data_IF_470260066468
#
_entry.id   IF_470260066468
#
_cell.length_a   1.000
_cell.length_b   1.000
_cell.length_c   1.000
_cell.angle_alpha   90.00
_cell.angle_beta   90.00
_cell.angle_gamma   90.00
#
_symmetry.space_group_name_H-M   'P 1'
#
loop_
_entity.id
_entity.type
_entity.pdbx_description
1 polymer ?
#
# COMPACT_ATOMS: atom_id res chain seq x y z
N UNK A 1 4.60 -12.16 1.36
CA UNK A 1 4.51 -10.88 0.81
C UNK A 1 4.73 -9.54 1.56
N UNK A 2 6.46 -9.90 1.31
CA UNK A 2 7.21 -9.01 2.20
C UNK A 2 6.84 -8.23 3.84
N UNK A 3 6.64 -9.02 4.35
CA UNK A 3 6.69 -8.86 6.13
C UNK A 3 6.16 -7.59 6.88
N UNK A 4 5.32 -6.24 6.14
CA UNK A 4 5.39 -5.89 6.60
C UNK A 4 3.89 -5.30 7.29
N UNK A 5 3.51 -3.97 7.68
CA UNK A 5 1.97 -4.16 8.41
C UNK A 5 1.55 -2.78 7.03
N UNK A 6 0.34 -2.81 6.83
CA UNK A 6 -0.76 -1.81 6.17
C UNK A 6 -0.74 -0.63 7.10
N UNK A 7 -0.57 0.45 6.59
CA UNK A 7 -0.63 1.94 7.31
C UNK A 7 -1.52 2.65 6.84
N UNK A 8 -2.71 3.30 7.73
CA UNK A 8 -3.08 4.31 6.93
C UNK A 8 -3.29 6.10 7.68
N UNK A 9 -3.52 7.18 6.85
CA UNK A 9 -3.76 8.23 7.12
C UNK A 9 -4.59 9.26 6.62
N UNK A 10 -5.52 9.19 7.58
CA UNK A 10 -6.50 10.79 6.88
C UNK A 10 -5.53 11.91 6.32
N UNK A 11 -5.78 12.52 5.67
CA UNK A 11 -5.29 13.76 4.76
C UNK A 11 -6.23 15.05 4.54
N UNK A 12 -5.50 16.07 4.61
CA UNK A 12 -6.63 17.55 4.99
C UNK A 12 -7.52 17.08 3.22
N UNK A 13 -8.88 17.39 3.76
CA UNK A 13 -9.92 17.24 2.54
C UNK A 13 -10.41 15.77 2.55
N UNK A 14 -10.22 14.97 3.87
CA UNK A 14 -11.49 13.63 3.88
C UNK A 14 -10.72 12.47 3.04
N UNK A 15 -9.95 12.77 2.65
CA UNK A 15 -9.11 11.31 1.90
C UNK A 15 -8.47 10.47 2.75
N UNK A 16 -8.27 9.48 2.57
CA UNK A 16 -7.75 8.53 3.05
C UNK A 16 -6.03 7.92 2.22
N UNK A 17 -5.07 7.51 2.57
CA UNK A 17 -3.79 7.30 2.38
C UNK A 17 -3.26 6.27 2.86
N UNK A 18 -2.78 4.90 2.44
CA UNK A 18 -1.87 3.76 2.62
C UNK A 18 -0.82 3.60 2.01
N UNK A 19 -0.38 3.33 2.98
CA UNK A 19 1.50 3.19 2.73
C UNK A 19 1.65 1.91 3.78
N UNK A 20 2.95 1.19 3.59
CA UNK A 20 3.24 0.56 3.72
C UNK A 20 4.58 0.78 5.13
N UNK A 21 4.46 -0.22 6.24
CA UNK A 21 5.67 -0.03 7.17
C UNK A 21 6.81 -1.81 6.63
N UNK A 22 7.93 -1.75 6.71
CA UNK A 22 8.39 -2.57 6.60
C UNK A 22 9.81 -2.36 7.59
N UNK A 23 9.90 -3.11 8.29
CA UNK A 23 11.26 -2.64 9.39
C UNK A 23 11.37 -1.82 9.93
N UNK A 24 10.23 -0.81 10.12
CA UNK A 24 10.51 0.05 10.84
C UNK A 24 10.60 1.23 10.41
N UNK A 25 10.47 1.04 8.58
CA UNK A 25 10.33 2.50 7.28
C UNK A 25 9.46 2.48 6.54
N UNK A 26 9.19 3.74 6.46
CA UNK A 26 7.53 3.77 5.63
C UNK A 26 7.91 3.37 4.03
N UNK A 27 7.31 2.89 3.57
CA UNK A 27 7.63 2.19 1.98
C UNK A 27 6.59 3.02 1.58
N UNK A 28 6.22 3.95 0.74
CA UNK A 28 5.29 4.68 -0.14
C UNK A 28 5.72 5.03 -1.51
N UNK A 29 4.99 4.51 -2.25
CA UNK A 29 4.99 4.29 -4.02
C UNK A 29 4.55 5.20 -4.44
N UNK A 30 3.44 6.01 -3.62
CA UNK A 30 1.98 7.26 -4.49
C UNK A 30 2.00 7.78 -3.90
N UNK A 31 2.81 8.52 -2.81
CA UNK A 31 2.80 9.89 -2.08
C UNK A 31 3.52 10.82 -2.74
N UNK A 32 3.83 10.61 -3.86
CA UNK A 32 3.86 12.11 -4.86
C UNK A 32 2.60 12.85 -6.09
N UNK A 33 1.37 11.18 -5.71
CA UNK A 33 -0.17 11.80 -6.32
C UNK A 33 -0.09 13.63 -5.07
N UNK A 34 -0.05 13.32 -3.66
CA UNK A 34 -0.29 14.43 -2.70
C UNK A 34 0.50 15.92 -2.87
N UNK A 35 1.43 15.96 -3.37
CA UNK A 35 2.39 17.00 -3.99
C UNK A 35 1.79 17.28 -5.52
N UNK A 36 1.86 16.78 -5.97
CA UNK A 36 1.16 16.79 -7.65
C UNK A 36 0.06 18.06 -7.12
N UNK A 37 -1.22 17.51 -6.16
CA UNK A 37 -2.36 18.27 -5.76
C UNK A 37 -1.94 19.29 -4.55
N UNK A 38 -1.03 19.58 -4.45
CA UNK A 38 -0.25 20.63 -3.25
C UNK A 38 -1.03 20.37 -1.87
N UNK A 39 -0.95 19.32 -1.13
CA UNK A 39 -1.97 18.39 -0.64
C UNK A 39 -0.57 17.83 0.72
N UNK A 40 -0.50 18.78 1.33
CA UNK A 40 0.06 18.15 2.80
C UNK A 40 0.27 16.83 3.35
N UNK A 41 0.86 15.94 3.31
CA UNK A 41 0.73 14.46 3.53
C UNK A 41 1.65 14.59 4.78
N UNK A 42 1.45 14.05 6.13
CA UNK A 42 2.20 13.51 7.10
C UNK A 42 1.65 12.42 7.61
N UNK A 43 2.65 11.36 7.73
CA UNK A 43 2.59 10.05 8.05
C UNK A 43 2.07 9.49 9.29
N UNK A 44 2.36 10.42 10.46
CA UNK A 44 2.16 10.39 11.33
C UNK A 44 0.79 11.71 12.80
N UNK A 45 -0.22 11.29 13.19
CA UNK A 45 -0.47 9.85 13.77
C UNK A 45 -0.71 8.72 12.56
N UNK A 46 -0.73 8.04 12.28
CA UNK A 46 -1.20 6.47 11.33
C UNK A 46 -1.65 5.55 12.11
N UNK A 47 -2.04 5.15 11.86
CA UNK A 47 -3.31 3.80 12.35
C UNK A 47 -2.79 2.59 11.41
N UNK A 48 -2.19 1.16 11.94
CA UNK A 48 -1.93 0.00 11.42
C UNK A 48 -3.68 -0.51 10.95
N UNK A 49 -3.90 -1.45 9.56
CA UNK A 49 -4.97 -1.38 9.73
C UNK A 49 -4.96 -3.10 8.96
N UNK A 50 -5.69 -3.87 9.75
CA UNK A 50 -5.47 -5.70 9.43
C UNK A 50 -5.86 -5.94 7.90
N UNK A 51 -4.38 -6.18 7.33
CA UNK A 51 -4.89 -6.96 5.79
C UNK A 51 -6.09 -7.66 5.40
N UNK A 52 -6.69 -8.21 5.57
CA UNK A 52 -8.16 -8.82 6.19
C UNK A 52 -9.25 -7.55 5.29
N UNK A 53 -9.42 -6.67 5.82
CA UNK A 53 -9.99 -5.42 5.56
C UNK A 53 -9.96 -4.63 4.33
N UNK A 54 -8.41 -4.79 3.17
CA UNK A 54 -8.18 -4.24 2.18
C UNK A 54 -8.35 -5.63 1.15
N UNK A 55 -8.76 -6.93 1.88
CA UNK A 55 -9.83 -7.62 0.90
C UNK A 55 -10.92 -7.46 0.56
N UNK A 56 -11.98 -6.79 1.81
CA UNK A 56 -13.04 -6.53 1.67
C UNK A 56 -14.07 -5.79 0.36
N UNK A 57 -13.12 -5.15 -0.43
CA UNK A 57 -13.75 -4.52 -1.50
C UNK A 57 -12.79 -5.74 -3.03
N UNK A 58 -14.30 -6.06 -3.61
CA UNK A 58 -13.88 -7.10 -4.68
C UNK A 58 -12.67 -6.88 -5.62
N UNK A 59 -12.93 -5.75 -5.83
CA UNK A 59 -11.99 -4.80 -6.96
C UNK A 59 -10.53 -4.93 -6.56
N UNK A 60 -10.40 -4.46 -5.47
CA UNK A 60 -9.11 -4.10 -4.95
C UNK A 60 -8.76 -5.58 -4.56
N UNK A 61 -9.28 -6.57 -4.54
CA UNK A 61 -8.95 -8.02 -3.93
C UNK A 61 -8.34 -8.72 -5.98
N UNK A 62 -9.61 -8.47 -6.15
CA UNK A 62 -8.68 -8.74 -7.93
C UNK A 62 -7.38 -8.46 -8.38
N UNK A 63 -7.39 -7.36 -8.29
CA UNK A 63 -5.94 -6.67 -8.56
C UNK A 63 -4.96 -7.23 -7.77
N UNK A 64 -5.13 -7.36 -6.18
CA UNK A 64 -4.16 -8.15 -5.52
C UNK A 64 -3.87 -9.26 -6.01
N UNK A 65 -4.96 -10.35 -6.32
CA UNK A 65 -4.14 -11.66 -6.81
C UNK A 65 -3.62 -11.68 -8.29
N UNK A 66 -4.03 -10.40 -9.09
CA UNK A 66 -3.52 -11.17 -10.32
C UNK A 66 -1.92 -10.55 -10.24
N UNK A 67 -2.15 -9.00 -9.42
CA UNK A 67 -0.38 -8.89 -8.97
C UNK A 67 0.36 -9.99 -8.31
N UNK A 68 0.28 -10.99 -7.35
CA UNK A 68 0.44 -11.94 -6.62
C UNK A 68 1.07 -12.84 -7.85
N UNK A 69 -0.08 -13.29 -8.60
CA UNK A 69 0.39 -14.09 -10.02
C UNK A 69 1.62 -13.75 -10.73
N UNK A 70 1.39 -12.18 -11.44
CA UNK A 70 2.60 -11.98 -11.73
C UNK A 70 3.79 -11.97 -11.18
N UNK A 71 4.34 -11.21 -10.02
CA UNK A 71 5.42 -11.54 -9.17
C UNK A 71 5.96 -12.64 -9.18
N UNK A 72 4.95 -13.92 -9.08
CA UNK A 72 5.46 -15.34 -8.87
C UNK A 72 5.98 -15.96 -10.10
N UNK A 73 5.42 -15.57 -11.02
CA UNK A 73 5.50 -15.92 -12.58
C UNK A 73 7.08 -15.05 -12.75
N UNK A 74 7.12 -13.99 -12.42
CA UNK A 74 8.59 -13.37 -12.88
C UNK A 74 9.71 -14.19 -11.93
N UNK A 75 9.46 -14.00 -10.54
CA UNK A 75 10.34 -14.69 -9.38
C UNK A 75 10.92 -16.09 -10.24
N UNK A 76 10.14 -16.62 -10.85
CA UNK A 76 10.28 -18.49 -11.38
C UNK A 76 10.85 -18.29 -13.05
N UNK A 77 10.94 -17.00 -13.32
CA UNK A 77 12.08 -16.50 -15.05
C UNK A 77 13.49 -16.26 -14.23
N UNK A 78 13.53 -15.60 -12.95
CA UNK A 78 14.90 -15.11 -12.79
C UNK A 78 15.24 -16.41 -11.86
N UNK A 79 14.85 -17.70 -11.30
CA UNK A 79 15.44 -18.43 -11.07
C UNK A 79 15.67 -20.11 -11.64
N UNK A 80 14.86 -19.67 -13.07
CA UNK A 80 15.78 -20.92 -14.17
C UNK A 80 16.43 -20.73 -15.08
#
# INVERSE_FOLDING_TARGET
MFGGSIHRVNVSGGGTHYFNKIDGKYIDLTSDQFTLYGIPLAYEPNQEINREYCGKNPNTLARYRLLASRVAEEIKKVNS
#
